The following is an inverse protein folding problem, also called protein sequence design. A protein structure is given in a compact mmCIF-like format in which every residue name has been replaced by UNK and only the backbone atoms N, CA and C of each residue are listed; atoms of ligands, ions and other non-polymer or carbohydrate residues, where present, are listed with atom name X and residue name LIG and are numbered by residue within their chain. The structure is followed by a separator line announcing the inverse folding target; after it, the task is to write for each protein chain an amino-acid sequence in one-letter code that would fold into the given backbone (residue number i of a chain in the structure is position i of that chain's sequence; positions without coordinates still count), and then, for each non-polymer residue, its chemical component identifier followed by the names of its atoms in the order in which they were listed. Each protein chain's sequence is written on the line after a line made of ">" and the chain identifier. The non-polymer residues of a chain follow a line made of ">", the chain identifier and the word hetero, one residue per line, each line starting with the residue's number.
data_IF_005849169232
#
_entry.id   IF_005849169232
#
_cell.length_a   1.000
_cell.length_b   1.000
_cell.length_c   1.000
_cell.angle_alpha   90.00
_cell.angle_beta   90.00
_cell.angle_gamma   90.00
#
_symmetry.space_group_name_H-M   'P 1'
#
loop_
_entity.id
_entity.type
_entity.pdbx_description
1 polymer ?
#
# COMPACT_ATOMS: atom_id res chain seq x y z
N UNK A 1 35.18 -3.58 14.41
CA UNK A 1 35.07 -3.55 12.81
C UNK A 1 34.81 -4.95 11.55
N UNK A 2 33.89 -5.46 11.80
CA UNK A 2 33.67 -7.04 11.01
C UNK A 2 33.45 -6.02 9.38
N UNK A 3 34.20 -6.89 8.08
CA UNK A 3 34.14 -6.52 7.09
C UNK A 3 32.60 -6.49 6.77
N UNK A 4 32.04 -5.95 6.20
CA UNK A 4 30.91 -6.09 5.72
C UNK A 4 30.62 -6.98 4.70
N UNK A 5 30.22 -7.73 4.73
CA UNK A 5 29.93 -8.86 3.43
C UNK A 5 29.15 -8.22 2.85
N UNK A 6 29.65 -7.91 1.69
CA UNK A 6 28.65 -7.25 0.54
C UNK A 6 27.55 -8.59 0.61
N UNK A 7 26.05 -7.80 0.62
CA UNK A 7 24.92 -8.78 0.18
C UNK A 7 25.37 -9.24 -1.13
N UNK A 8 25.21 -10.62 -1.26
CA UNK A 8 25.47 -11.52 -2.49
C UNK A 8 24.17 -10.66 -3.27
N UNK A 9 24.25 -10.52 -4.89
CA UNK A 9 23.47 -10.44 -5.58
C UNK A 9 22.75 -11.90 -6.12
N UNK A 10 21.41 -11.58 -5.15
CA UNK A 10 20.95 -13.13 -5.51
C UNK A 10 20.07 -12.82 -6.45
N UNK A 11 19.82 -13.60 -8.33
CA UNK A 11 19.04 -13.62 -9.04
C UNK A 11 18.31 -14.52 -8.60
N UNK A 12 17.01 -14.21 -8.08
CA UNK A 12 15.30 -14.84 -7.83
C UNK A 12 15.37 -15.88 -9.33
N UNK A 13 15.03 -15.08 -10.52
CA UNK A 13 15.34 -15.51 -11.64
C UNK A 13 15.53 -16.63 -12.29
N UNK A 14 16.94 -17.07 -11.37
CA UNK A 14 17.92 -18.26 -12.16
C UNK A 14 17.62 -19.75 -11.15
N UNK A 15 16.23 -19.15 -10.03
CA UNK A 15 16.20 -20.19 -9.12
C UNK A 15 15.06 -20.81 -9.43
N UNK A 16 14.97 -22.29 -10.04
CA UNK A 16 13.91 -23.07 -10.84
C UNK A 16 12.73 -22.88 -10.15
N UNK A 17 12.88 -23.07 -8.51
CA UNK A 17 11.63 -23.05 -7.53
C UNK A 17 10.80 -21.31 -8.09
N UNK A 18 11.82 -20.34 -8.00
CA UNK A 18 11.16 -18.89 -7.59
C UNK A 18 10.77 -18.47 -9.05
N UNK A 19 11.50 -18.98 -9.89
CA UNK A 19 10.82 -19.12 -11.47
C UNK A 19 9.76 -19.46 -11.68
N UNK A 20 8.68 -20.23 -11.39
CA UNK A 20 7.41 -21.36 -11.46
C UNK A 20 6.44 -20.32 -10.52
N UNK A 21 6.70 -19.38 -9.70
CA UNK A 21 5.92 -18.48 -8.75
C UNK A 21 5.59 -17.48 -8.92
N UNK A 22 3.85 -17.39 -8.52
CA UNK A 22 3.62 -16.10 -8.52
C UNK A 22 4.36 -14.81 -7.95
N UNK A 23 4.50 -15.08 -6.65
CA UNK A 23 5.20 -14.43 -5.65
C UNK A 23 6.63 -15.00 -5.34
N UNK A 24 7.43 -13.66 -5.52
CA UNK A 24 9.03 -14.37 -4.87
C UNK A 24 9.47 -12.78 -4.07
N UNK A 25 10.56 -13.43 -3.34
CA UNK A 25 11.08 -12.56 -2.33
C UNK A 25 11.44 -12.06 -3.29
N UNK A 26 12.02 -11.04 -3.92
CA UNK A 26 12.25 -10.11 -5.37
C UNK A 26 11.04 -9.16 -5.35
N UNK A 27 10.20 -9.62 -5.18
CA UNK A 27 8.85 -8.84 -5.46
C UNK A 27 7.88 -8.08 -4.72
N UNK A 28 8.52 -8.49 -3.20
CA UNK A 28 8.31 -7.82 -1.91
C UNK A 28 9.01 -6.72 -1.49
N UNK A 29 8.32 -5.67 -0.52
CA UNK A 29 8.81 -4.90 -0.02
C UNK A 29 8.58 -5.15 1.65
N UNK A 30 9.74 -5.56 2.25
CA UNK A 30 9.90 -5.43 3.30
C UNK A 30 10.53 -5.19 4.01
N UNK A 31 9.75 -4.50 5.55
CA UNK A 31 10.06 -4.23 7.12
C UNK A 31 10.07 -4.26 8.05
N UNK A 32 11.07 -4.17 8.50
CA UNK A 32 10.95 -4.57 10.44
C UNK A 32 10.87 -3.35 11.55
N UNK A 33 9.69 -3.32 12.01
CA UNK A 33 9.97 -2.23 13.00
C UNK A 33 10.09 -2.64 14.54
N UNK A 34 11.33 -1.99 14.66
CA UNK A 34 11.88 -2.30 16.21
C UNK A 34 12.67 -1.42 16.86
N UNK A 35 12.44 -1.25 17.99
CA UNK A 35 13.35 -0.58 18.86
C UNK A 35 14.76 -0.62 18.85
N UNK A 36 15.44 0.16 18.43
CA UNK A 36 17.07 0.99 18.68
C UNK A 36 17.37 1.28 19.48
N UNK A 37 18.48 0.95 19.91
CA UNK A 37 19.18 1.99 21.23
C UNK A 37 20.45 2.71 20.47
N UNK A 38 20.52 3.88 19.66
CA UNK A 38 21.31 4.21 18.67
C UNK A 38 21.73 5.28 19.53
N UNK A 39 21.54 6.25 20.66
CA UNK A 39 22.25 7.04 21.68
C UNK A 39 22.33 6.62 23.36
N UNK A 40 22.96 6.79 23.84
CA UNK A 40 22.90 6.21 25.45
C UNK A 40 22.03 7.71 26.08
N UNK A 41 21.95 8.59 25.48
CA UNK A 41 21.42 9.78 26.03
C UNK A 41 19.85 10.04 25.88
N UNK A 42 19.45 9.08 24.93
CA UNK A 42 18.06 9.57 24.08
C UNK A 42 17.55 8.13 24.39
N UNK A 43 17.70 7.37 24.95
CA UNK A 43 17.10 5.49 24.85
C UNK A 43 16.61 5.38 23.69
N UNK A 44 15.75 4.20 23.91
CA UNK A 44 15.35 3.11 22.39
C UNK A 44 14.32 4.17 21.81
N UNK A 45 14.54 4.16 20.13
CA UNK A 45 13.75 4.74 18.94
C UNK A 45 13.27 4.10 18.26
N UNK A 46 11.84 3.91 17.93
CA UNK A 46 11.39 3.17 17.22
C UNK A 46 11.61 3.33 16.15
N UNK A 47 12.28 2.40 14.93
CA UNK A 47 12.91 2.21 13.89
C UNK A 47 12.03 1.66 12.68
N UNK A 48 12.34 1.60 11.56
CA UNK A 48 11.80 1.03 10.62
C UNK A 48 12.80 0.65 9.64
N UNK A 49 12.96 -0.61 9.45
CA UNK A 49 14.26 -1.05 9.03
C UNK A 49 13.75 -1.97 7.41
N UNK A 50 14.25 -1.30 6.31
CA UNK A 50 13.97 -2.19 5.44
C UNK A 50 14.96 -3.89 5.25
N UNK A 51 13.88 -4.96 4.93
CA UNK A 51 14.74 -5.81 5.05
C UNK A 51 15.22 -6.56 3.54
N UNK A 52 16.25 -6.79 2.82
CA UNK A 52 16.83 -7.31 1.56
C UNK A 52 16.76 -8.48 1.37
N UNK A 53 15.79 -8.67 0.35
CA UNK A 53 15.14 -9.64 0.20
C UNK A 53 16.59 -10.84 0.14
N UNK A 54 17.94 -10.74 -0.28
CA UNK A 54 18.54 -11.13 -0.07
C UNK A 54 19.05 -11.80 1.55
N UNK A 55 18.68 -11.19 2.40
CA UNK A 55 18.99 -11.71 3.43
C UNK A 55 18.24 -12.65 4.07
N UNK A 56 16.82 -13.17 3.25
CA UNK A 56 15.93 -14.10 3.36
C UNK A 56 16.17 -15.35 3.49
N UNK A 57 17.49 -15.58 2.70
CA UNK A 57 18.21 -17.14 1.85
C UNK A 57 18.10 -17.97 2.96
N UNK A 58 19.02 -17.48 4.48
CA UNK A 58 18.62 -18.82 5.86
C UNK A 58 17.42 -19.17 5.91
N UNK A 59 16.44 -18.61 6.26
CA UNK A 59 15.11 -18.53 6.60
C UNK A 59 14.35 -19.19 5.21
N UNK A 60 14.31 -18.96 4.13
CA UNK A 60 14.15 -19.46 2.69
C UNK A 60 14.46 -21.68 2.65
N UNK A 61 15.54 -21.64 3.66
CA UNK A 61 15.42 -23.07 3.29
C UNK A 61 14.27 -24.17 4.17
N UNK A 62 13.59 -23.40 4.67
CA UNK A 62 12.19 -24.01 5.41
C UNK A 62 10.82 -23.46 4.85
N UNK A 63 11.40 -22.79 3.34
CA UNK A 63 9.95 -22.71 2.35
C UNK A 63 8.48 -23.53 2.15
N UNK A 64 8.98 -24.97 2.07
CA UNK A 64 8.24 -25.80 2.21
C UNK A 64 7.60 -26.58 3.44
N UNK A 65 8.32 -25.97 4.65
CA UNK A 65 7.60 -26.48 5.96
C UNK A 65 6.22 -26.39 5.73
N UNK A 66 5.43 -25.20 6.22
CA UNK A 66 4.04 -25.08 6.18
C UNK A 66 3.43 -25.99 5.26
N UNK A 67 3.72 -26.00 4.08
CA UNK A 67 2.90 -27.17 3.01
C UNK A 67 3.12 -28.62 3.51
N UNK A 68 4.37 -29.03 4.18
CA UNK A 68 4.25 -30.03 4.52
C UNK A 68 3.59 -30.56 5.39
N UNK A 69 3.46 -29.49 6.35
CA UNK A 69 3.39 -29.95 7.82
C UNK A 69 1.64 -29.55 7.90
N UNK A 70 1.28 -28.51 7.12
CA UNK A 70 -0.58 -28.57 7.45
C UNK A 70 -1.30 -29.65 7.58
N UNK A 71 -2.14 -29.84 8.30
CA UNK A 71 -3.31 -30.72 8.57
C UNK A 71 -4.49 -30.71 8.37
N UNK A 72 -4.90 -30.15 7.20
CA UNK A 72 -6.00 -29.31 6.87
C UNK A 72 -7.08 -30.58 7.03
N UNK A 73 -6.68 -31.62 6.60
CA UNK A 73 -8.17 -32.86 7.02
C UNK A 73 -8.78 -32.64 8.23
N UNK A 74 -7.92 -32.00 9.32
CA UNK A 74 -8.21 -31.91 10.76
C UNK A 74 -9.08 -30.96 10.73
N UNK A 75 -8.75 -29.73 9.80
CA UNK A 75 -9.43 -28.63 10.34
C UNK A 75 -10.96 -28.53 9.45
N UNK A 76 -11.17 -29.08 8.03
CA UNK A 76 -12.31 -29.15 7.03
C UNK A 76 -12.75 -30.82 6.99
N UNK A 77 -13.78 -31.07 6.82
CA UNK A 77 -14.08 -32.21 6.28
C UNK A 77 -14.67 -31.93 4.58
N UNK A 78 -14.86 -30.96 3.62
CA UNK A 78 -14.91 -30.27 2.96
C UNK A 78 -13.59 -30.16 1.38
N UNK A 79 -14.02 -31.55 0.78
CA UNK A 79 -12.80 -32.29 -0.17
C UNK A 79 -11.95 -30.85 -0.93
N UNK A 80 -12.92 -29.90 -1.52
CA UNK A 80 -12.89 -28.76 -2.09
C UNK A 80 -12.27 -27.79 -1.43
N UNK A 81 -12.50 -27.03 -0.32
CA UNK A 81 -11.37 -26.58 0.96
C UNK A 81 -10.18 -27.47 0.79
N UNK A 82 -10.30 -28.74 1.37
CA UNK A 82 -9.12 -29.49 1.32
C UNK A 82 -8.07 -28.42 -0.15
N UNK A 83 -8.44 -29.22 -0.92
CA UNK A 83 -7.80 -29.01 -2.06
C UNK A 83 -7.36 -28.10 -2.84
N UNK A 84 -8.05 -26.69 -1.94
CA UNK A 84 -7.94 -25.13 -2.42
C UNK A 84 -6.76 -24.76 -1.42
N UNK A 85 -6.92 -25.34 0.01
CA UNK A 85 -5.99 -24.76 0.50
C UNK A 85 -4.25 -25.39 0.56
N UNK A 86 -4.21 -26.49 -0.06
CA UNK A 86 -3.44 -27.35 -0.32
C UNK A 86 -2.44 -26.56 -1.50
N UNK A 87 -3.76 -26.06 -2.46
CA UNK A 87 -2.87 -25.33 -3.72
C UNK A 87 -2.42 -24.08 -2.62
N UNK A 88 -2.79 -23.38 -2.10
CA UNK A 88 -2.77 -22.29 -1.53
C UNK A 88 -1.41 -22.21 -1.12
N UNK A 89 -1.26 -23.44 0.31
CA UNK A 89 -0.24 -23.68 0.81
C UNK A 89 1.43 -24.16 -0.11
N UNK A 90 0.81 -24.69 -1.04
CA UNK A 90 1.86 -25.07 -2.01
C UNK A 90 2.52 -23.98 -2.65
N UNK A 91 1.73 -22.53 -2.79
CA UNK A 91 1.88 -21.61 -3.79
C UNK A 91 2.48 -20.45 -2.49
N UNK A 92 1.78 -20.47 -1.39
CA UNK A 92 2.14 -18.97 -0.51
C UNK A 92 2.85 -19.18 0.80
N UNK A 93 3.38 -21.24 0.78
CA UNK A 93 3.44 -21.31 2.27
C UNK A 93 4.55 -20.81 2.28
N UNK A 94 5.33 -20.19 1.54
CA UNK A 94 6.96 -19.99 1.61
C UNK A 94 7.07 -18.75 2.48
N UNK A 95 5.85 -18.17 2.36
CA UNK A 95 5.15 -16.45 3.21
C UNK A 95 5.96 -17.20 4.80
N UNK A 96 5.43 -18.15 5.33
CA UNK A 96 5.30 -18.72 6.74
C UNK A 96 6.88 -18.72 7.25
N UNK A 97 7.92 -18.20 6.51
CA UNK A 97 9.48 -17.91 6.61
C UNK A 97 9.84 -16.52 7.11
N UNK A 98 8.71 -15.36 6.78
CA UNK A 98 8.41 -14.15 6.82
C UNK A 98 8.21 -13.69 8.17
N UNK A 99 7.54 -14.85 8.98
CA UNK A 99 7.11 -14.56 10.33
C UNK A 99 7.73 -14.28 11.72
N UNK A 100 9.17 -14.19 10.88
CA UNK A 100 9.95 -12.95 12.12
C UNK A 100 10.14 -14.66 13.54
N UNK A 101 10.01 -15.81 13.05
CA UNK A 101 10.32 -16.71 14.31
C UNK A 101 12.15 -16.84 14.87
N UNK A 102 12.73 -16.07 13.31
CA UNK A 102 14.79 -16.08 13.64
C UNK A 102 15.02 -14.60 13.07
N UNK A 103 14.41 -14.07 12.80
CA UNK A 103 14.70 -12.54 12.75
C UNK A 103 15.72 -11.82 13.42
N UNK A 104 16.65 -12.06 13.50
CA UNK A 104 17.99 -10.89 13.85
C UNK A 104 18.03 -11.40 15.08
N UNK A 105 18.52 -13.00 15.69
CA UNK A 105 20.13 -13.19 16.84
C UNK A 105 20.65 -12.25 16.64
N UNK A 106 20.92 -11.26 16.98
CA UNK A 106 22.02 -10.22 17.07
C UNK A 106 21.75 -10.48 18.88
N UNK A 107 22.99 -10.33 19.17
CA UNK A 107 23.36 -9.81 20.92
C UNK A 107 22.47 -8.45 21.47
N UNK A 108 22.23 -8.04 20.01
CA UNK A 108 21.27 -6.40 20.90
C UNK A 108 20.13 -6.68 20.25
N UNK A 109 19.30 -7.68 19.88
CA UNK A 109 17.59 -7.55 19.11
C UNK A 109 17.54 -8.85 19.92
N UNK A 110 16.42 -8.51 21.24
CA UNK A 110 15.66 -9.19 22.32
C UNK A 110 14.65 -9.19 21.43
N UNK A 111 13.34 -10.71 21.95
CA UNK A 111 12.06 -10.29 21.57
C UNK A 111 11.46 -9.09 21.88
N UNK A 112 11.20 -8.41 22.41
CA UNK A 112 10.83 -7.23 23.12
C UNK A 112 11.00 -5.85 22.31
N UNK A 113 12.68 -6.01 21.78
CA UNK A 113 12.55 -4.88 20.32
C UNK A 113 11.93 -5.43 19.44
N UNK A 114 11.28 -6.15 19.21
CA UNK A 114 10.68 -6.59 17.80
C UNK A 114 8.93 -6.21 17.94
N UNK A 115 8.73 -5.03 17.35
CA UNK A 115 7.57 -4.57 17.21
C UNK A 115 6.61 -5.21 16.07
N UNK A 116 6.63 -4.89 14.86
CA UNK A 116 5.91 -5.21 13.67
C UNK A 116 6.91 -5.38 12.69
N UNK A 117 6.57 -6.05 11.55
CA UNK A 117 6.54 -6.21 10.00
C UNK A 117 5.73 -5.80 9.05
N UNK A 118 6.29 -5.48 8.66
CA UNK A 118 5.49 -4.88 7.34
C UNK A 118 5.71 -5.21 6.14
N UNK A 119 4.54 -5.85 5.44
CA UNK A 119 5.01 -6.42 3.75
C UNK A 119 4.40 -5.61 2.86
N UNK A 120 4.67 -4.87 1.86
CA UNK A 120 4.62 -4.27 0.73
C UNK A 120 4.68 -4.74 -0.71
N UNK A 121 2.90 -4.98 -1.51
CA UNK A 121 2.76 -5.85 -2.21
C UNK A 121 2.65 -4.75 -3.28
N UNK A 122 3.73 -4.23 -4.60
CA UNK A 122 3.09 -3.32 -5.33
C UNK A 122 1.81 -3.84 -6.41
N UNK A 123 1.08 -4.88 -6.13
CA UNK A 123 0.02 -5.27 -7.33
C UNK A 123 -1.17 -5.93 -6.37
N UNK A 124 -2.18 -5.93 -7.15
CA UNK A 124 -3.47 -6.17 -5.95
C UNK A 124 -4.07 -7.49 -7.16
N UNK A 125 -4.35 -8.75 -6.53
CA UNK A 125 -4.61 -9.61 -6.96
C UNK A 125 -5.26 -10.13 -5.98
N UNK A 126 -6.69 -10.25 -6.07
CA UNK A 126 -7.83 -11.08 -4.78
C UNK A 126 -6.72 -12.46 -4.25
N UNK A 127 -6.43 -13.04 -4.61
CA UNK A 127 -5.85 -14.05 -5.16
C UNK A 127 -4.79 -14.10 -3.90
N UNK A 128 -3.68 -13.11 -3.78
CA UNK A 128 -2.95 -12.79 -3.00
C UNK A 128 -3.11 -12.55 -1.48
N UNK A 129 -4.33 -11.95 -1.19
CA UNK A 129 -4.70 -11.78 -0.06
C UNK A 129 -5.17 -13.10 0.48
N UNK A 130 -5.71 -14.39 0.05
CA UNK A 130 -5.49 -15.58 0.68
C UNK A 130 -4.12 -15.98 0.55
N UNK A 131 -3.22 -15.89 -0.05
CA UNK A 131 -2.20 -16.51 -0.04
C UNK A 131 -1.11 -15.94 1.24
N UNK A 132 -1.32 -14.44 1.38
CA UNK A 132 -1.19 -13.79 2.31
C UNK A 132 -1.26 -14.31 4.13
N UNK A 133 -2.69 -14.59 3.82
CA UNK A 133 -3.73 -14.67 5.04
C UNK A 133 -3.29 -16.03 5.57
N UNK A 134 -3.53 -16.81 4.26
CA UNK A 134 -2.65 -18.58 4.67
C UNK A 134 -1.11 -18.80 5.27
N UNK A 135 -0.43 -18.24 3.79
CA UNK A 135 1.04 -18.17 4.15
C UNK A 135 1.71 -17.30 5.79
N UNK A 136 1.41 -16.54 6.12
CA UNK A 136 1.63 -15.61 7.65
C UNK A 136 0.61 -15.93 8.29
N UNK A 137 -0.12 -16.67 8.21
CA UNK A 137 -1.25 -17.16 9.78
C UNK A 137 -0.15 -18.23 10.25
N UNK A 138 -0.83 -18.16 11.94
CA UNK A 138 -0.09 -19.28 12.67
C UNK A 138 -0.44 -20.46 13.24
N UNK A 139 -0.58 -21.27 11.84
CA UNK A 139 -1.59 -22.56 12.09
C UNK A 139 -0.69 -23.46 13.15
N UNK A 140 0.06 -23.12 14.60
CA UNK A 140 0.14 -23.45 15.63
C UNK A 140 -0.56 -23.57 16.35
N UNK A 141 -1.33 -22.60 16.34
CA UNK A 141 -2.28 -21.65 17.54
C UNK A 141 -3.80 -21.90 17.33
N UNK A 142 -4.39 -21.62 16.19
CA UNK A 142 -5.57 -21.76 16.08
C UNK A 142 -6.02 -21.96 14.57
N UNK A 143 -5.57 -23.29 13.99
CA UNK A 143 -6.05 -23.47 12.49
C UNK A 143 -8.08 -23.21 11.98
N UNK A 144 -8.90 -23.53 13.35
CA UNK A 144 -9.95 -23.57 13.17
C UNK A 144 -10.47 -22.03 12.63
N UNK A 145 -9.54 -20.84 13.62
CA UNK A 145 -10.00 -19.54 13.33
C UNK A 145 -9.44 -18.94 11.72
N UNK A 146 -8.26 -19.84 11.80
CA UNK A 146 -7.26 -19.33 10.25
C UNK A 146 -8.24 -19.95 9.07
N UNK A 147 -9.09 -20.88 8.48
CA UNK A 147 -9.63 -21.90 7.88
C UNK A 147 -10.92 -20.48 8.09
N UNK A 148 -12.03 -19.88 9.02
CA UNK A 148 -12.56 -19.26 9.58
C UNK A 148 -12.20 -17.84 8.36
N UNK A 149 -11.64 -17.32 9.37
CA UNK A 149 -10.91 -16.02 8.44
C UNK A 149 -10.59 -16.43 6.98
N UNK A 150 -10.12 -17.15 6.17
CA UNK A 150 -10.00 -17.08 5.15
C UNK A 150 -11.31 -17.44 3.88
N UNK A 151 -12.41 -18.55 4.52
CA UNK A 151 -13.89 -18.43 4.25
C UNK A 151 -14.24 -16.92 4.29
N UNK A 152 -14.43 -15.92 5.78
CA UNK A 152 -14.68 -15.10 5.84
C UNK A 152 -13.97 -13.50 4.31
N UNK A 153 -12.47 -14.27 4.43
CA UNK A 153 -12.09 -13.27 2.93
C UNK A 153 -12.45 -12.95 1.91
N UNK A 154 -13.10 -14.56 1.54
CA UNK A 154 -13.21 -14.44 0.30
C UNK A 154 -14.32 -14.07 0.11
N UNK A 155 -15.33 -14.31 1.30
CA UNK A 155 -16.83 -13.80 1.47
C UNK A 155 -16.78 -12.01 0.96
N UNK A 156 -15.78 -11.36 1.64
CA UNK A 156 -15.31 -10.22 2.18
C UNK A 156 -15.21 -9.60 0.81
N UNK A 157 -14.32 -10.25 0.10
CA UNK A 157 -13.71 -9.75 -1.35
C UNK A 157 -14.95 -10.01 -2.46
N UNK A 158 -16.20 -10.87 -2.10
CA UNK A 158 -17.29 -11.24 -3.58
C UNK A 158 -17.87 -10.10 -3.17
N UNK A 159 -18.42 -10.03 -1.71
CA UNK A 159 -19.20 -8.70 -1.19
C UNK A 159 -18.55 -7.08 -1.26
N UNK A 160 -17.66 -6.97 -1.30
CA UNK A 160 -17.08 -5.69 -1.46
C UNK A 160 -16.55 -5.58 -2.81
N UNK A 161 -15.91 -6.48 -3.75
CA UNK A 161 -15.43 -6.34 -5.31
C UNK A 161 -16.88 -6.22 -6.24
N UNK A 162 -16.45 -4.69 -7.06
CA UNK A 162 -17.58 -3.80 -7.51
C UNK A 162 -17.03 -4.12 -9.18
N UNK A 163 -17.90 -3.52 -10.08
CA UNK A 163 -17.68 -3.66 -11.38
C UNK A 163 -17.83 -2.17 -11.93
N UNK A 164 -17.33 -1.34 -12.93
CA UNK A 164 -17.33 -0.12 -13.19
C UNK A 164 -16.73 -0.24 -14.78
N UNK A 165 -17.30 0.75 -16.01
CA UNK A 165 -16.84 0.75 -16.87
C UNK A 165 -15.17 0.97 -16.99
N UNK A 166 -14.68 1.43 -15.94
CA UNK A 166 -13.06 1.48 -15.86
C UNK A 166 -12.79 -0.03 -15.34
N UNK A 167 -12.84 -0.92 -14.97
CA UNK A 167 -12.70 -2.24 -14.05
C UNK A 167 -13.01 -2.74 -13.11
N UNK A 168 -12.20 -3.35 -11.99
CA UNK A 168 -12.50 -3.82 -10.90
C UNK A 168 -12.40 -2.74 -9.92
N UNK A 169 -13.18 -3.06 -9.01
CA UNK A 169 -12.61 -1.83 -7.56
C UNK A 169 -13.13 -2.40 -6.13
N UNK A 170 -12.27 -1.94 -5.24
CA UNK A 170 -13.47 -1.83 -3.74
C UNK A 170 -13.99 -0.82 -3.67
N UNK A 171 -15.35 -1.02 -2.91
CA UNK A 171 -15.57 0.38 -2.39
C UNK A 171 -14.96 0.37 -0.61
N UNK A 172 -14.58 2.02 -0.42
CA UNK A 172 -14.00 1.60 0.96
C UNK A 172 -14.40 1.31 1.93
N UNK A 173 -14.01 0.05 2.73
CA UNK A 173 -14.26 -0.77 3.78
C UNK A 173 -13.62 -1.19 4.63
N UNK A 174 -13.91 -1.38 6.11
CA UNK A 174 -13.36 -2.24 7.16
C UNK A 174 -13.75 -3.48 7.24
N UNK A 175 -13.46 -4.37 7.85
CA UNK A 175 -13.91 -6.22 7.75
C UNK A 175 -13.05 -6.95 8.69
N UNK A 176 -13.67 -7.09 10.06
CA UNK A 176 -12.60 -8.14 11.38
C UNK A 176 -13.23 -9.43 10.11
N UNK A 177 -12.44 -10.31 10.09
CA UNK A 177 -12.16 -12.01 9.52
C UNK A 177 -12.43 -12.96 9.98
N UNK A 178 -12.75 -12.49 11.68
CA UNK A 178 -12.68 -13.48 12.96
C UNK A 178 -14.08 -13.11 13.06
N UNK A 179 -14.90 -12.96 13.04
CA UNK A 179 -16.71 -12.33 13.14
C UNK A 179 -17.31 -13.78 13.44
N UNK A 180 -17.47 -13.86 14.60
CA UNK A 180 -18.33 -15.13 14.91
C UNK A 180 -17.86 -16.37 15.49
N UNK A 181 -16.47 -16.66 15.40
CA UNK A 181 -15.38 -17.74 16.07
C UNK A 181 -14.80 -17.26 17.63
N UNK A 182 -15.65 -16.39 18.33
CA UNK A 182 -15.05 -16.39 19.86
C UNK A 182 -15.12 -15.08 20.66
N UNK A 183 -15.64 -15.09 22.32
CA UNK A 183 -15.81 -14.12 22.85
C UNK A 183 -14.50 -13.91 24.02
N UNK A 184 -13.39 -13.88 22.47
CA UNK A 184 -12.09 -13.65 23.19
C UNK A 184 -11.55 -12.48 23.22
N UNK A 185 -11.26 -11.30 24.23
CA UNK A 185 -10.62 -10.13 24.52
C UNK A 185 -9.28 -10.76 23.85
N UNK A 186 -8.55 -9.73 23.06
CA UNK A 186 -7.00 -9.74 22.90
C UNK A 186 -6.45 -10.09 21.85
N UNK A 187 -7.13 -10.29 20.05
CA UNK A 187 -5.74 -10.44 19.39
C UNK A 187 -6.45 -9.43 18.11
N UNK A 188 -5.87 -8.22 18.06
CA UNK A 188 -6.09 -7.15 16.72
C UNK A 188 -5.94 -7.96 15.25
N UNK A 189 -6.32 -9.03 15.59
CA UNK A 189 -6.96 -9.24 13.87
C UNK A 189 -7.24 -11.21 13.57
N UNK A 190 -7.25 -11.58 12.57
CA UNK A 190 -7.12 -10.83 11.03
C UNK A 190 -8.37 -10.09 10.70
N UNK A 191 -8.01 -8.83 10.30
CA UNK A 191 -8.87 -7.80 9.41
C UNK A 191 -8.29 -7.92 8.02
N UNK A 192 -9.57 -7.68 7.06
CA UNK A 192 -8.98 -6.70 6.03
C UNK A 192 -9.77 -4.93 5.65
N UNK A 193 -8.68 -4.08 5.37
CA UNK A 193 -9.23 -2.88 4.64
C UNK A 193 -9.24 -2.48 3.09
N UNK A 194 -9.68 -1.74 2.35
CA UNK A 194 -9.67 -0.92 1.79
C UNK A 194 -10.02 0.68 1.50
N UNK A 195 -9.32 1.27 1.24
CA UNK A 195 -9.50 2.75 0.87
C UNK A 195 -8.92 3.45 -0.46
N UNK A 196 -9.44 4.16 -1.18
CA UNK A 196 -8.68 4.89 -1.91
C UNK A 196 -7.91 6.04 -1.93
N UNK A 197 -7.03 6.06 -2.28
CA UNK A 197 -6.18 7.16 -2.42
C UNK A 197 -5.50 7.56 -3.35
N UNK A 198 -5.43 9.03 -3.33
CA UNK A 198 -4.89 10.69 -4.62
C UNK A 198 -3.35 10.01 -4.83
N UNK A 199 -3.00 9.74 -6.06
CA UNK A 199 -1.23 10.18 -6.25
C UNK A 199 -1.40 10.31 -8.12
N UNK A 200 0.07 10.91 -8.32
CA UNK A 200 -0.08 11.73 -9.05
C UNK A 200 0.32 10.53 -10.59
N UNK A 201 0.31 10.93 -11.91
CA UNK A 201 0.52 9.96 -13.12
C UNK A 201 1.45 10.79 -13.93
N UNK A 202 2.22 10.18 -14.84
CA UNK A 202 3.44 10.49 -15.98
C UNK A 202 2.49 10.86 -17.38
N UNK A 203 3.24 11.23 -18.07
CA UNK A 203 2.23 11.08 -19.68
C UNK A 203 3.05 10.21 -20.03
N UNK A 204 1.93 9.89 -20.92
CA UNK A 204 2.28 7.69 -21.77
C UNK A 204 2.18 6.77 -21.15
N UNK A 205 1.83 5.77 -21.44
CA UNK A 205 1.83 4.60 -20.88
C UNK A 205 2.19 4.45 -19.27
N UNK A 206 1.80 4.13 -18.31
CA UNK A 206 2.33 3.80 -16.98
C UNK A 206 3.22 2.84 -17.43
N UNK A 207 4.56 3.00 -17.27
CA UNK A 207 5.66 2.21 -17.05
C UNK A 207 5.14 0.88 -16.00
N UNK A 208 5.73 -0.40 -16.27
CA UNK A 208 5.30 -1.93 -15.31
C UNK A 208 5.92 -1.16 -13.90
N UNK A 209 5.50 -2.26 -13.18
CA UNK A 209 5.37 -1.89 -12.26
C UNK A 209 7.05 -2.74 -11.82
N UNK A 210 7.61 -2.12 -11.01
CA UNK A 210 9.54 -2.62 -10.55
C UNK A 210 9.32 -3.77 -10.05
N UNK A 211 8.20 -4.15 -9.33
CA UNK A 211 8.10 -5.56 -9.14
C UNK A 211 7.21 -6.05 -9.83
N UNK A 212 7.21 -6.18 -10.92
CA UNK A 212 6.39 -7.30 -11.65
C UNK A 212 5.63 -8.42 -11.10
N UNK A 213 4.60 -7.81 -10.46
CA UNK A 213 4.13 -9.19 -9.66
C UNK A 213 3.48 -10.56 -9.98
N UNK A 214 2.58 -10.52 -11.55
CA UNK A 214 3.00 -11.28 -12.17
C UNK A 214 2.29 -10.61 -13.24
N UNK A 215 2.76 -12.14 -14.64
CA UNK A 215 2.90 -11.75 -15.74
C UNK A 215 1.53 -11.60 -16.17
N UNK A 216 0.63 -12.25 -15.78
CA UNK A 216 -0.96 -11.65 -15.92
C UNK A 216 -1.04 -10.69 -15.62
N UNK A 217 -0.35 -9.57 -15.13
CA UNK A 217 -0.95 -7.89 -15.44
C UNK A 217 -1.14 -7.08 -16.12
N UNK A 218 -0.45 -7.79 -17.79
CA UNK A 218 -0.51 -7.38 -18.78
C UNK A 218 -1.84 -7.70 -19.31
N UNK A 219 -2.43 -8.92 -19.40
CA UNK A 219 -3.91 -9.21 -19.94
C UNK A 219 -5.07 -8.41 -19.95
N UNK A 220 -4.92 -7.42 -21.13
CA UNK A 220 -5.87 -6.87 -21.13
C UNK A 220 -7.41 -7.01 -21.67
N UNK A 221 -8.23 -7.60 -20.87
CA UNK A 221 -9.46 -7.93 -20.78
C UNK A 221 -10.08 -6.97 -20.17
N UNK A 222 -10.68 -5.90 -21.10
CA UNK A 222 -11.59 -4.78 -20.35
C UNK A 222 -12.36 -4.99 -19.52
N UNK A 223 -13.17 -6.38 -18.90
CA UNK A 223 -14.03 -6.87 -18.58
C UNK A 223 -13.20 -7.97 -17.27
N UNK A 224 -12.05 -8.64 -17.52
CA UNK A 224 -11.76 -9.23 -16.36
C UNK A 224 -9.93 -8.32 -15.53
N UNK A 225 -10.02 -7.45 -15.62
CA UNK A 225 -8.98 -6.14 -15.51
C UNK A 225 -8.79 -6.20 -14.09
N UNK A 226 -7.44 -6.64 -13.49
CA UNK A 226 -7.11 -6.58 -11.96
C UNK A 226 -7.68 -4.97 -11.46
N UNK A 227 -7.46 -4.69 -10.33
CA UNK A 227 -7.94 -3.26 -9.55
C UNK A 227 -6.95 -2.44 -10.37
N UNK A 228 -7.28 -1.23 -11.37
CA UNK A 228 -6.41 -0.35 -11.74
C UNK A 228 -6.52 0.78 -11.37
N UNK A 229 -5.93 1.72 -11.85
CA UNK A 229 -5.56 2.98 -11.53
C UNK A 229 -6.37 3.49 -12.37
N UNK A 230 -7.20 4.52 -11.21
CA UNK A 230 -8.35 5.47 -12.37
C UNK A 230 -7.96 7.52 -12.15
N UNK A 231 -8.30 7.91 -13.38
CA UNK A 231 -8.56 9.17 -12.92
C UNK A 231 -9.39 9.58 -11.87
N UNK A 232 -9.63 10.82 -11.27
CA UNK A 232 -10.51 11.33 -10.40
C UNK A 232 -11.44 11.30 -10.62
N UNK A 233 -12.41 11.62 -12.63
CA UNK A 233 -13.61 11.45 -13.12
C UNK A 233 -14.13 10.23 -13.13
N UNK A 234 -12.95 9.32 -13.71
CA UNK A 234 -13.11 7.82 -13.98
C UNK A 234 -13.66 6.96 -12.70
N UNK A 235 -12.98 7.57 -10.95
CA UNK A 235 -13.12 7.60 -10.00
C UNK A 235 -14.80 7.55 -9.10
N UNK A 236 -15.07 8.85 -9.56
CA UNK A 236 -16.53 9.39 -9.67
C UNK A 236 -17.70 8.77 -10.73
N UNK A 237 -17.40 9.02 -11.90
CA UNK A 237 -18.30 8.60 -12.93
C UNK A 237 -17.87 7.33 -13.24
N UNK A 238 -18.25 5.73 -12.61
CA UNK A 238 -17.83 4.67 -12.76
C UNK A 238 -18.51 3.94 -13.88
N UNK A 239 -19.92 4.53 -14.34
CA UNK A 239 -20.74 4.16 -15.12
C UNK A 239 -20.31 4.97 -16.76
N UNK A 240 -19.81 5.97 -16.46
CA UNK A 240 -19.83 7.02 -18.38
C UNK A 240 -18.30 6.96 -18.58
N UNK A 241 -18.31 7.37 -19.99
CA UNK A 241 -17.19 7.72 -20.58
C UNK A 241 -16.92 8.96 -20.00
N UNK A 242 -15.65 8.77 -19.64
CA UNK A 242 -15.01 10.23 -18.95
C UNK A 242 -13.95 10.78 -20.28
N UNK A 243 -13.42 10.05 -21.37
CA UNK A 243 -12.09 10.43 -21.96
C UNK A 243 -12.07 11.76 -22.72
N UNK A 244 -13.31 12.38 -22.99
CA UNK A 244 -13.49 13.71 -23.64
C UNK A 244 -13.04 14.31 -22.35
N UNK A 245 -13.65 14.44 -20.76
CA UNK A 245 -13.40 15.54 -20.01
C UNK A 245 -11.91 15.14 -19.65
N UNK A 246 -11.18 13.78 -19.77
CA UNK A 246 -9.69 13.84 -19.24
C UNK A 246 -8.78 14.99 -19.51
N UNK A 247 -9.15 15.02 -20.82
CA UNK A 247 -8.08 16.59 -21.60
C UNK A 247 -8.60 17.35 -20.86
N UNK A 248 -9.63 17.77 -20.29
CA UNK A 248 -9.93 19.32 -19.72
C UNK A 248 -9.62 19.65 -17.87
N UNK A 249 -9.20 18.39 -17.36
CA UNK A 249 -8.85 18.74 -16.51
C UNK A 249 -7.58 20.17 -15.91
N UNK A 250 -7.59 20.05 -14.74
CA UNK A 250 -6.98 21.17 -14.30
C UNK A 250 -5.35 20.55 -14.71
N UNK A 251 -4.91 19.28 -14.18
CA UNK A 251 -3.36 19.32 -14.33
C UNK A 251 -3.13 19.31 -15.96
N UNK A 252 -4.23 19.01 -16.71
CA UNK A 252 -3.89 19.27 -18.28
C UNK A 252 -3.62 20.91 -18.56
N UNK A 253 -4.48 21.50 -18.26
CA UNK A 253 -4.62 23.00 -18.57
C UNK A 253 -3.61 23.19 -18.11
N UNK A 254 -2.66 23.55 -16.75
CA UNK A 254 -2.20 23.88 -15.82
C UNK A 254 -1.22 23.42 -15.74
N UNK A 255 0.05 24.11 -16.32
CA UNK A 255 1.51 23.53 -16.33
C UNK A 255 2.69 24.35 -16.26
N UNK A 256 2.28 24.68 -14.55
CA UNK A 256 3.62 26.13 -14.05
C UNK A 256 5.05 26.51 -14.77
N UNK A 257 5.45 25.12 -14.59
CA UNK A 257 6.99 24.51 -15.28
C UNK A 257 7.22 24.94 -16.30
N UNK A 258 6.20 25.20 -17.30
CA UNK A 258 6.12 26.03 -18.99
C UNK A 258 6.75 27.49 -18.61
N UNK A 259 6.34 28.15 -17.40
CA UNK A 259 6.55 29.47 -17.37
C UNK A 259 7.53 29.85 -16.48
N UNK A 260 8.23 29.11 -15.73
CA UNK A 260 8.78 29.33 -14.45
C UNK A 260 10.00 28.11 -14.46
N UNK A 261 11.20 28.32 -15.11
CA UNK A 261 12.19 27.78 -14.78
C UNK A 261 12.93 27.02 -13.82
N UNK A 262 12.70 27.50 -12.41
CA UNK A 262 13.12 27.09 -11.36
C UNK A 262 12.10 26.37 -10.90
N UNK A 263 10.96 26.55 -11.06
CA UNK A 263 10.32 25.36 -11.14
C UNK A 263 10.24 23.95 -11.79
N UNK A 264 9.99 24.48 -12.77
CA UNK A 264 10.84 22.89 -14.16
C UNK A 264 12.05 22.01 -13.73
N UNK A 265 12.86 22.78 -13.13
CA UNK A 265 14.30 22.03 -12.52
C UNK A 265 14.00 21.62 -11.26
N UNK A 266 13.18 21.71 -10.38
CA UNK A 266 12.63 20.95 -9.25
C UNK A 266 12.19 19.87 -9.65
N UNK A 267 11.23 20.24 -10.67
CA UNK A 267 10.12 19.24 -11.10
C UNK A 267 10.66 17.80 -11.42
N UNK A 268 11.58 18.20 -12.28
CA UNK A 268 12.82 17.40 -13.09
C UNK A 268 13.61 16.38 -12.40
N UNK A 269 13.89 17.03 -11.35
CA UNK A 269 14.42 16.77 -10.21
C UNK A 269 13.85 15.78 -9.41
N UNK A 270 12.56 16.03 -9.12
CA UNK A 270 12.18 15.39 -8.10
C UNK A 270 11.35 14.03 -8.52
N UNK A 271 10.50 14.38 -9.67
CA UNK A 271 9.51 13.42 -10.22
C UNK A 271 10.18 12.71 -11.31
N UNK A 272 11.57 13.48 -12.09
CA UNK A 272 12.31 12.90 -13.25
C UNK A 272 11.38 12.95 -14.46
N UNK A 273 10.11 13.04 -14.45
CA UNK A 273 8.57 13.33 -15.42
C UNK A 273 7.96 14.08 -14.88
N UNK A 274 7.01 14.71 -16.02
CA UNK A 274 6.33 15.70 -15.48
C UNK A 274 4.91 15.23 -14.80
N UNK A 275 3.95 15.28 -13.86
CA UNK A 275 3.02 14.81 -13.68
C UNK A 275 1.98 15.52 -14.37
N UNK A 276 1.32 14.59 -15.19
CA UNK A 276 0.14 15.05 -16.31
C UNK A 276 -1.50 14.83 -15.72
N UNK A 277 -1.51 14.01 -14.74
CA UNK A 277 -2.70 13.86 -14.26
C UNK A 277 -2.94 13.20 -12.79
N UNK A 278 -4.24 13.41 -11.77
CA UNK A 278 -4.05 12.91 -10.87
C UNK A 278 -5.48 12.26 -11.01
N UNK A 279 -5.12 10.76 -10.21
CA UNK A 279 -5.47 9.64 -10.22
C UNK A 279 -6.37 9.03 -8.71
N UNK A 280 -6.80 7.97 -8.72
CA UNK A 280 -7.10 7.52 -7.54
C UNK A 280 -6.41 5.80 -7.55
N UNK A 281 -5.63 5.39 -6.71
CA UNK A 281 -5.43 4.21 -6.38
C UNK A 281 -6.26 3.67 -5.04
N UNK A 282 -6.03 2.35 -5.11
CA UNK A 282 -6.70 1.61 -3.79
C UNK A 282 -5.58 1.09 -3.13
N UNK A 283 -5.62 1.53 -1.48
CA UNK A 283 -4.07 0.69 -0.53
C UNK A 283 -5.43 0.02 0.13
N UNK A 284 -4.75 -1.72 0.07
CA UNK A 284 -5.42 -2.76 0.54
C UNK A 284 -4.36 -3.10 1.58
N UNK A 285 -5.25 -3.06 3.00
CA UNK A 285 -4.50 -3.56 3.88
C UNK A 285 -5.38 -4.91 4.61
N UNK A 286 -4.04 -5.62 4.32
CA UNK A 286 -4.62 -7.07 5.31
C UNK A 286 -3.54 -7.27 6.59
N UNK A 287 -4.29 -7.03 7.92
CA UNK A 287 -3.59 -7.52 9.03
C UNK A 287 -4.02 -9.03 9.31
N UNK A 288 -2.89 -9.67 9.39
CA UNK A 288 -2.71 -11.12 10.05
C UNK A 288 -2.69 -10.97 11.59
N UNK A 289 -2.28 -10.50 12.45
CA UNK A 289 -1.80 -10.26 14.05
C UNK A 289 -1.62 -8.91 14.14
N UNK A 290 -0.74 -8.87 15.62
CA UNK A 290 -0.42 -7.47 15.96
C UNK A 290 0.72 -7.31 15.41
N UNK A 291 1.58 -8.32 15.01
CA UNK A 291 2.91 -7.93 14.53
C UNK A 291 2.91 -8.02 12.55
N UNK A 292 2.24 -8.42 12.33
CA UNK A 292 2.68 -8.41 10.77
C UNK A 292 1.05 -8.04 9.68
N UNK A 293 1.68 -7.00 9.09
CA UNK A 293 0.65 -6.16 7.87
C UNK A 293 1.07 -6.29 6.93
N UNK A 294 0.29 -6.56 5.75
CA UNK A 294 0.40 -6.11 4.70
C UNK A 294 -0.33 -5.42 3.80
N UNK A 295 0.43 -4.51 2.74
CA UNK A 295 -0.36 -3.68 2.31
C UNK A 295 0.22 -3.97 0.69
N UNK A 296 -1.40 -3.79 0.08
CA UNK A 296 -1.40 -3.81 -1.62
C UNK A 296 -1.79 -2.51 -2.27
N UNK A 297 -0.91 -1.86 -2.92
CA UNK A 297 -1.70 -0.62 -4.27
C UNK A 297 -0.54 -1.36 -5.08
N UNK A 298 -0.92 -0.21 -6.83
CA UNK A 298 -0.07 -0.51 -7.85
C UNK A 298 1.20 0.52 -7.61
N UNK A 299 0.70 1.60 -6.67
CA UNK A 299 1.75 2.22 -6.00
C UNK A 299 3.35 2.15 -7.23
N UNK A 300 3.08 3.21 -8.50
CA UNK A 300 4.24 3.36 -9.33
C UNK A 300 5.29 3.65 -8.86
N UNK A 301 5.75 2.25 -9.15
CA UNK A 301 7.38 1.81 -8.67
C UNK A 301 8.52 2.56 -8.84
N UNK A 302 8.22 3.62 -10.73
CA UNK A 302 9.00 4.01 -11.57
C UNK A 302 9.16 5.60 -10.73
N UNK A 303 8.26 6.19 -9.40
CA UNK A 303 8.82 7.20 -8.84
C UNK A 303 9.93 7.41 -7.69
N UNK A 304 11.01 8.27 -7.61
CA UNK A 304 11.66 7.99 -6.99
C UNK A 304 11.41 7.70 -5.34
N UNK A 305 12.30 7.04 -4.80
CA UNK A 305 12.41 6.66 -3.15
C UNK A 305 12.56 8.29 -2.58
N UNK A 306 13.04 8.67 -3.18
CA UNK A 306 13.76 10.39 -2.59
C UNK A 306 13.46 11.57 -3.58
N UNK A 307 12.36 12.58 -3.14
CA UNK A 307 11.93 12.29 -2.17
C UNK A 307 10.40 11.24 -2.13
N UNK A 308 10.04 11.02 -0.94
CA UNK A 308 9.05 10.08 -0.86
C UNK A 308 8.19 9.85 -1.66
N UNK A 309 7.62 9.81 -3.35
CA UNK A 309 6.78 9.66 -3.66
C UNK A 309 5.85 8.64 -3.61
N UNK A 310 6.46 7.63 -3.70
CA UNK A 310 5.88 6.26 -3.67
C UNK A 310 5.30 6.29 -2.30
N UNK A 311 4.16 5.70 -2.07
CA UNK A 311 3.06 5.64 -0.98
C UNK A 311 3.84 4.79 0.03
N UNK A 312 4.70 3.43 -0.26
CA UNK A 312 5.88 3.08 0.76
C UNK A 312 6.54 3.94 1.36
N UNK A 313 7.40 4.80 0.92
CA UNK A 313 8.40 5.77 0.96
C UNK A 313 7.80 7.03 1.94
N UNK A 314 6.54 7.41 1.48
CA UNK A 314 5.61 7.99 2.50
C UNK A 314 5.58 7.81 3.78
N UNK A 315 4.99 6.47 3.89
CA UNK A 315 4.45 6.00 5.15
C UNK A 315 5.98 5.77 5.67
N UNK A 316 7.18 4.96 5.12
CA UNK A 316 8.32 5.27 5.98
C UNK A 316 8.64 6.27 6.43
N UNK A 317 8.98 7.36 5.49
CA UNK A 317 9.93 8.42 5.80
C UNK A 317 9.30 9.77 6.37
N UNK A 318 7.53 9.82 6.31
CA UNK A 318 6.87 10.67 6.29
C UNK A 318 5.91 10.19 7.90
N UNK A 319 5.21 9.58 7.33
CA UNK A 319 3.85 9.15 8.22
C UNK A 319 4.62 8.69 9.72
N UNK A 320 5.65 7.72 9.49
CA UNK A 320 6.41 7.18 10.77
C UNK A 320 6.65 7.64 11.50
N UNK A 321 7.28 9.01 10.84
CA UNK A 321 8.60 9.99 11.79
C UNK A 321 7.50 10.36 12.56
N UNK A 322 5.88 10.93 12.50
CA UNK A 322 5.27 11.47 13.54
C UNK A 322 5.19 10.49 15.15
N UNK A 323 4.68 9.67 14.30
CA UNK A 323 4.11 8.33 15.39
C UNK A 323 5.78 7.83 16.22
N UNK A 324 6.72 7.88 15.65
CA UNK A 324 8.19 7.38 16.49
C UNK A 324 8.46 8.21 17.10
N UNK A 325 8.04 10.07 16.54
CA UNK A 325 8.55 11.31 17.55
C UNK A 325 7.80 10.98 19.06
N UNK A 326 5.74 10.68 18.81
CA UNK A 326 5.45 10.37 20.10
C UNK A 326 5.29 9.62 20.50
N UNK A 327 5.88 8.47 20.32
CA UNK A 327 6.18 7.29 21.09
C UNK A 327 7.48 7.34 21.90
N UNK A 328 8.80 8.36 21.25
CA UNK A 328 9.43 8.57 22.07
C UNK A 328 9.30 9.66 23.54
N UNK A 329 8.12 10.49 23.66
CA UNK A 329 7.77 10.97 24.43
C UNK A 329 6.47 10.80 25.19
N UNK A 330 5.98 9.48 24.91
CA UNK A 330 5.20 8.57 25.89
C UNK A 330 5.83 7.92 26.63
N UNK A 331 5.41 7.69 27.81
CA UNK A 331 5.34 7.02 29.09
C UNK A 331 5.51 5.66 29.09
N UNK A 332 6.63 4.78 27.94
CA UNK A 332 6.92 3.80 28.12
C UNK A 332 5.97 2.37 28.20
N UNK A 333 4.63 2.69 27.90
CA UNK A 333 3.68 1.78 27.67
C UNK A 333 2.96 1.44 26.69
N UNK A 334 2.96 2.50 25.96
CA UNK A 334 2.48 2.19 24.26
C UNK A 334 3.18 0.94 23.56
N UNK A 335 2.69 0.00 23.50
CA UNK A 335 3.18 -0.75 22.11
C UNK A 335 3.03 -0.65 21.03
N UNK A 336 3.70 -1.10 20.31
CA UNK A 336 3.95 -0.78 18.30
C UNK A 336 3.09 -1.81 18.20
N UNK A 337 2.12 -1.99 17.08
CA UNK A 337 1.19 -2.78 16.82
C UNK A 337 0.95 -2.68 15.18
N UNK A 338 0.53 -3.48 14.62
CA UNK A 338 -0.28 -3.58 13.25
C UNK A 338 -1.37 -2.35 12.85
N UNK A 339 -2.39 -2.27 14.19
CA UNK A 339 -3.09 -0.86 14.63
C UNK A 339 -2.43 -0.27 14.68
N UNK A 340 -1.25 0.12 14.80
CA UNK A 340 -0.55 1.47 15.06
C UNK A 340 0.03 1.43 13.31
N UNK A 341 0.88 0.66 12.93
CA UNK A 341 1.03 0.81 11.71
C UNK A 341 0.21 0.97 10.37
N UNK A 342 -1.09 0.55 10.68
CA UNK A 342 -2.67 1.08 10.02
C UNK A 342 -2.59 2.44 9.88
N UNK A 343 -2.52 3.07 11.06
CA UNK A 343 -2.37 4.25 10.93
C UNK A 343 -1.38 5.44 10.20
N UNK A 344 -0.65 4.83 10.30
CA UNK A 344 0.93 5.42 9.83
C UNK A 344 0.63 5.36 8.38
N UNK A 345 -0.03 3.94 7.70
CA UNK A 345 -0.50 3.90 6.51
C UNK A 345 -1.12 4.51 5.78
N UNK A 346 -2.54 4.72 6.62
CA UNK A 346 -3.47 5.35 6.46
C UNK A 346 -3.22 7.21 5.85
N UNK A 347 -2.24 7.63 6.92
CA UNK A 347 -1.68 9.01 6.81
C UNK A 347 -0.78 9.41 5.48
N UNK A 348 -0.06 7.84 5.41
CA UNK A 348 0.83 8.22 4.27
C UNK A 348 0.16 8.43 2.89
N UNK A 349 -1.39 7.44 2.59
CA UNK A 349 -1.64 7.67 1.93
C UNK A 349 -2.08 9.14 1.44
N UNK A 350 -3.07 10.00 2.88
CA UNK A 350 -3.44 11.21 2.67
C UNK A 350 -2.32 12.03 2.70
N UNK A 351 -1.08 11.96 2.92
CA UNK A 351 0.02 13.13 2.67
C UNK A 351 0.37 14.01 1.61
N UNK A 352 -0.10 12.96 0.26
CA UNK A 352 0.25 14.14 -0.98
C UNK A 352 -0.71 15.74 -1.05
N UNK A 353 -1.49 15.82 -0.24
CA UNK A 353 -2.48 17.11 -0.31
C UNK A 353 -1.51 18.20 0.61
N UNK A 354 -1.03 18.02 1.68
CA UNK A 354 -0.88 19.23 2.43
C UNK A 354 0.48 19.72 2.43
N UNK A 355 0.97 21.03 2.43
CA UNK A 355 1.84 21.57 2.40
C UNK A 355 2.99 21.29 3.67
N UNK A 356 2.25 20.97 4.75
CA UNK A 356 3.01 20.78 5.70
C UNK A 356 3.71 19.24 5.88
N UNK A 357 3.28 18.57 5.01
CA UNK A 357 3.60 16.92 4.58
C UNK A 357 4.85 17.50 3.67
N UNK A 358 5.04 18.19 2.94
CA UNK A 358 6.33 18.61 1.87
C UNK A 358 6.22 20.26 1.51
N UNK A 359 6.85 20.42 2.36
CA UNK A 359 7.21 22.22 2.78
C UNK A 359 7.98 22.46 1.71
N UNK A 360 8.54 21.98 0.87
CA UNK A 360 9.42 21.91 -0.42
C UNK A 360 9.02 21.56 -1.60
N UNK A 361 8.05 20.49 -1.53
CA UNK A 361 7.64 19.62 -2.64
C UNK A 361 6.44 21.04 -3.79
N UNK A 362 7.05 21.88 -4.61
CA UNK A 362 6.14 22.63 -5.43
C UNK A 362 4.90 22.67 -6.00
N UNK A 363 4.60 21.29 -5.76
CA UNK A 363 3.31 20.85 -6.84
C UNK A 363 2.37 19.46 -5.83
N UNK A 364 2.42 20.36 -4.25
CA UNK A 364 1.17 19.98 -3.33
C UNK A 364 0.00 19.96 -4.36
N UNK A 365 -1.18 19.18 -4.01
CA UNK A 365 -2.23 19.20 -4.36
C UNK A 365 -3.21 20.78 -4.31
N UNK A 366 -2.92 21.28 -3.67
CA UNK A 366 -3.15 22.88 -3.19
C UNK A 366 -2.70 23.77 -3.70
N UNK A 367 -1.70 23.45 -3.86
CA UNK A 367 -0.56 24.82 -4.69
C UNK A 367 -0.92 24.86 -5.95
N UNK A 368 -1.44 23.55 -6.80
CA UNK A 368 -1.66 23.45 -8.36
C UNK A 368 -2.90 24.04 -8.42
N UNK A 369 -4.02 23.91 -7.89
CA UNK A 369 -5.47 23.92 -7.82
C UNK A 369 -5.89 25.54 -7.84
N UNK A 370 -4.74 25.89 -6.21
CA UNK A 370 -4.76 27.83 -5.81
C UNK A 370 -4.23 28.53 -6.93
N UNK A 371 -2.65 27.95 -7.66
CA UNK A 371 -2.11 28.44 -8.31
C UNK A 371 -3.27 28.61 -9.93
N UNK A 372 -3.75 27.58 -9.86
CA UNK A 372 -4.95 27.93 -11.33
C UNK A 372 -6.24 28.65 -10.94
N UNK A 373 -6.25 29.16 -9.79
CA UNK A 373 -7.94 29.49 -9.69
C UNK A 373 -7.32 30.99 -9.95
N UNK A 374 -5.99 31.26 -8.83
CA UNK A 374 -5.49 32.64 -9.17
C UNK A 374 -5.40 33.53 -10.80
N UNK A 375 -5.22 32.24 -11.29
CA UNK A 375 -5.11 32.47 -13.31
C UNK A 375 -6.38 32.64 -13.87
N UNK A 376 -7.66 32.05 -13.04
CA UNK A 376 -8.89 32.02 -13.78
C UNK A 376 -9.44 33.43 -13.17
N UNK A 377 -9.28 33.60 -11.97
CA UNK A 377 -9.54 35.33 -11.64
C UNK A 377 -8.77 36.36 -12.23
N UNK A 378 -7.80 36.13 -12.34
CA UNK A 378 -7.15 37.29 -13.25
C UNK A 378 -7.65 37.68 -14.51
N UNK A 379 -8.41 36.06 -15.07
CA UNK A 379 -8.99 36.20 -16.59
C UNK A 379 -10.14 36.81 -16.55
N UNK A 380 -10.68 36.43 -15.69
CA UNK A 380 -12.34 36.65 -15.33
C UNK A 380 -12.19 38.26 -15.09
N UNK A 381 -11.47 39.08 -14.45
CA UNK A 381 -11.33 40.37 -13.87
C UNK A 381 -11.02 41.33 -15.53
N UNK A 382 -10.30 40.84 -16.42
CA UNK A 382 -9.83 41.10 -17.48
C UNK A 382 -11.00 40.89 -19.06
N UNK A 383 -11.79 40.26 -18.79
CA UNK A 383 -12.20 39.58 -19.70
C UNK A 383 -13.58 38.57 -19.29
N UNK A 384 -14.65 39.16 -18.95
CA UNK A 384 -15.22 37.65 -18.60
C UNK A 384 -16.13 37.02 -19.60
N UNK A 385 -15.94 35.50 -19.89
CA UNK A 385 -16.60 34.80 -20.58
C UNK A 385 -17.14 33.73 -19.99
N UNK A 386 -18.62 33.79 -21.01
CA UNK A 386 -19.25 32.00 -20.73
C UNK A 386 -17.97 31.12 -20.40
N UNK A 387 -16.74 30.59 -21.05
CA UNK A 387 -16.13 29.62 -21.31
C UNK A 387 -15.28 29.92 -19.49
N UNK A 388 -15.25 31.02 -19.18
CA UNK A 388 -14.10 31.44 -17.79
C UNK A 388 -15.14 30.23 -16.95
N UNK A 389 -16.46 30.73 -16.98
CA UNK A 389 -17.57 30.16 -15.98
C UNK A 389 -17.42 29.23 -16.10
N UNK A 390 -17.54 27.48 -17.21
CA UNK A 390 -17.13 26.77 -17.36
C UNK A 390 -16.04 26.38 -16.72
N UNK A 391 -15.47 26.68 -16.78
CA UNK A 391 -13.44 26.12 -16.13
C UNK A 391 -13.49 26.43 -14.72
N UNK A 392 -14.46 27.33 -14.19
CA UNK A 392 -14.35 27.23 -12.54
C UNK A 392 -15.27 26.47 -12.42
N UNK A 393 -16.71 25.94 -13.01
CA UNK A 393 -17.11 25.04 -12.46
C UNK A 393 -16.50 23.25 -12.74
N UNK A 394 -15.90 23.39 -13.61
CA UNK A 394 -14.75 22.00 -13.49
C UNK A 394 -13.74 22.19 -12.38
N UNK A 395 -13.22 23.33 -12.28
CA UNK A 395 -12.40 23.14 -11.22
C UNK A 395 -13.10 22.63 -9.56
N UNK A 396 -14.82 23.51 -9.76
CA UNK A 396 -15.44 22.87 -8.07
C UNK A 396 -15.59 21.72 -8.60
N UNK A 397 -15.96 21.25 -9.39
CA UNK A 397 -16.25 19.66 -9.63
C UNK A 397 -14.90 18.72 -9.25
N UNK A 398 -14.19 18.82 -9.81
CA UNK A 398 -12.63 18.45 -9.96
C UNK A 398 -12.61 18.45 -7.87
N UNK A 399 -12.55 19.48 -6.91
CA UNK A 399 -12.43 19.57 -5.98
C UNK A 399 -13.12 18.72 -5.29
N UNK A 400 -14.57 18.80 -5.37
CA UNK A 400 -15.72 18.20 -5.19
C UNK A 400 -15.25 16.36 -5.03
N UNK A 401 -14.88 15.78 -5.72
CA UNK A 401 -14.35 14.44 -5.64
C UNK A 401 -13.27 14.42 -4.83
N UNK A 402 -12.35 15.38 -4.81
CA UNK A 402 -11.18 14.93 -4.52
C UNK A 402 -11.46 15.41 -2.92
N UNK A 403 -11.84 16.15 -2.13
CA UNK A 403 -12.91 15.93 -0.66
C UNK A 403 -13.75 14.78 -0.58
N UNK A 404 -14.34 14.94 -1.54
CA UNK A 404 -15.57 13.54 -1.44
C UNK A 404 -14.45 11.93 -0.73
N UNK A 405 -13.28 11.74 -1.29
CA UNK A 405 -12.19 10.99 -1.14
C UNK A 405 -11.66 11.21 -0.08
N UNK A 406 -11.10 12.15 0.39
CA UNK A 406 -10.35 12.47 1.67
C UNK A 406 -11.15 11.96 3.01
N UNK A 407 -13.09 12.91 2.44
CA UNK A 407 -13.21 12.68 3.68
C UNK A 407 -13.68 10.86 4.14
N UNK A 408 -13.80 10.70 3.10
CA UNK A 408 -13.84 9.00 2.89
C UNK A 408 -12.74 8.63 3.64
N UNK A 409 -11.38 8.44 3.47
CA UNK A 409 -10.22 8.24 4.31
C UNK A 409 -10.74 8.74 5.50
N UNK A 410 -10.72 10.10 5.93
CA UNK A 410 -10.69 10.37 7.44
C UNK A 410 -11.66 9.90 8.40
N UNK A 411 -12.67 9.64 7.49
CA UNK A 411 -13.90 8.78 8.19
C UNK A 411 -13.40 7.30 9.00
N UNK A 412 -13.00 6.51 7.58
CA UNK A 412 -12.08 5.54 8.14
C UNK A 412 -10.63 5.58 9.09
N UNK A 413 -10.17 6.51 8.84
CA UNK A 413 -9.14 6.37 10.08
C UNK A 413 -10.27 6.68 12.03
N UNK A 414 -10.74 7.70 11.76
CA UNK A 414 -11.49 8.18 12.95
C UNK A 414 -12.49 6.53 13.38
N UNK A 415 -13.09 5.96 12.47
CA UNK A 415 -12.94 4.50 12.87
C UNK A 415 -12.73 3.57 13.55
N UNK A 416 -11.42 3.60 12.76
CA UNK A 416 -10.12 2.78 13.31
C UNK A 416 -9.35 3.10 14.89
N UNK A 417 -9.48 4.50 15.16
CA UNK A 417 -9.26 4.77 16.12
C UNK A 417 -10.14 5.09 17.46
#
# INVERSE_FOLDING_TARGET
>A
MSKGVEPAQVDWLLDPYWRNRRLSPAQLQIHDIRLEGWRQDVGAMLEMREVLSSTLLPDLQNRDELAASISIEEVTQNRNEQARYKALAAEFGWLNCLRSKKVQETIFDSPDSRKCRWIHISSKYADYLSGCLLGLSDWSKNPNKIVAALNQLEHCVNQQERFSKHGRYFAPFFQHLSEGFGDGKDEEGPFLLSVPFLDWTVEGNAPPLRFQVDPREGYQSSRSSSHLLRSILQHFYRLEDTTDRESQQVFTKHKPWQTDRNLDLKVRRWYGHYPTSLNVDELWILVIDSRHVVTFSSNQSWKSRWPPLQLSARIMEVSFRGIRNAYLNASHEQDYTASTHIIAALSGALGMLHRSFWSDITLCLSDRYASYLGHLQYRLHRSPSTKLVMDLLQVQEELNIIISIMEQQMELVTNLQ
#
